data_IF_043122072046
#
_entry.id   IF_043122072046
#
_cell.length_a   1.000
_cell.length_b   1.000
_cell.length_c   1.000
_cell.angle_alpha   90.00
_cell.angle_beta   90.00
_cell.angle_gamma   90.00
#
_symmetry.space_group_name_H-M   'P 1'
#
loop_
_entity.id
_entity.type
_entity.pdbx_description
1 polymer ?
#
# COMPACT_ATOMS: atom_id res chain seq x y z
N UNK A 1 -4.39 3.55 -16.36
CA UNK A 1 -4.91 2.79 -14.98
C UNK A 1 -4.43 3.44 -13.83
N UNK A 2 -4.86 3.04 -12.76
CA UNK A 2 -4.43 4.11 -11.78
C UNK A 2 -4.13 2.89 -10.68
N UNK A 3 -2.73 3.80 -9.64
CA UNK A 3 -1.99 2.23 -9.10
C UNK A 3 -3.15 1.59 -8.03
N UNK A 4 -4.25 2.13 -7.42
CA UNK A 4 -5.19 1.87 -6.49
C UNK A 4 -5.92 0.82 -7.44
N UNK A 5 -6.48 0.74 -8.66
CA UNK A 5 -7.00 -0.31 -9.73
C UNK A 5 -5.83 -1.21 -9.99
N UNK A 6 -5.22 -0.84 -10.30
CA UNK A 6 -4.03 -1.76 -10.36
C UNK A 6 -3.48 -2.96 -9.24
N UNK A 7 -3.37 -2.48 -8.10
CA UNK A 7 -3.34 -2.96 -6.33
C UNK A 7 -4.35 -3.90 -6.63
N UNK A 8 -5.31 -3.60 -6.67
CA UNK A 8 -6.86 -3.82 -6.16
C UNK A 8 -7.28 -5.13 -7.11
N UNK A 9 -6.17 -5.27 -8.50
CA UNK A 9 -6.32 -6.28 -9.57
C UNK A 9 -5.44 -7.11 -8.88
N UNK A 10 -4.21 -7.11 -8.62
CA UNK A 10 -3.06 -8.07 -7.70
C UNK A 10 -3.69 -8.27 -6.79
N UNK A 11 -4.01 -7.47 -5.92
CA UNK A 11 -4.25 -8.28 -4.33
C UNK A 11 -5.15 -9.86 -3.90
N UNK A 12 -6.26 -10.16 -4.95
CA UNK A 12 -7.15 -10.99 -4.90
C UNK A 12 -6.35 -12.20 -5.64
N UNK A 13 -5.62 -12.24 -6.29
CA UNK A 13 -4.43 -13.02 -6.57
C UNK A 13 -3.37 -13.53 -6.40
N UNK A 14 -2.76 -12.31 -5.80
CA UNK A 14 -1.33 -12.73 -5.01
C UNK A 14 -1.33 -11.82 -4.14
N UNK A 15 -2.43 -11.38 -3.21
CA UNK A 15 -2.56 -10.91 -2.06
C UNK A 15 -2.09 -11.46 -0.78
N UNK A 16 -2.28 -13.07 -0.40
CA UNK A 16 -1.90 -13.91 0.27
C UNK A 16 -2.68 -14.02 1.42
N UNK A 17 -3.39 -13.34 1.53
CA UNK A 17 -4.16 -13.14 2.98
C UNK A 17 -3.25 -11.87 3.89
N UNK A 18 -2.42 -11.38 3.22
CA UNK A 18 -1.78 -9.88 3.65
C UNK A 18 -3.09 -8.82 4.05
N UNK A 19 -2.68 -7.61 4.58
CA UNK A 19 -3.40 -6.71 4.91
C UNK A 19 -3.13 -6.12 3.55
N UNK A 20 -3.99 -4.62 3.14
CA UNK A 20 -3.90 -4.01 2.32
C UNK A 20 -3.15 -2.69 2.80
N UNK A 21 -2.36 -2.33 3.37
CA UNK A 21 -1.27 -2.04 3.60
C UNK A 21 0.09 -2.46 3.47
N UNK A 22 -0.02 -4.17 3.95
CA UNK A 22 0.99 -5.01 3.92
C UNK A 22 1.31 -5.15 2.40
N UNK A 23 0.58 -5.43 1.73
CA UNK A 23 0.56 -5.90 0.42
C UNK A 23 1.12 -4.54 -0.43
N UNK A 24 0.59 -3.39 -0.52
CA UNK A 24 0.72 -2.32 -0.59
C UNK A 24 2.10 -1.94 -1.07
N UNK A 25 2.77 -1.87 0.73
CA UNK A 25 4.00 -2.12 0.75
C UNK A 25 4.96 -2.79 0.02
N UNK A 26 4.39 -4.28 -0.06
CA UNK A 26 5.21 -5.36 -0.46
C UNK A 26 5.31 -4.33 -1.94
N UNK A 27 4.03 -4.25 -2.95
CA UNK A 27 4.44 -3.88 -3.82
C UNK A 27 5.89 -2.92 -4.43
N UNK A 28 5.29 -1.47 -3.25
CA UNK A 28 6.52 -0.36 -3.53
C UNK A 28 8.08 -1.60 -3.32
N UNK A 29 8.22 -1.92 -2.35
CA UNK A 29 9.36 -2.73 -1.87
C UNK A 29 10.12 -3.79 -3.03
N UNK A 30 8.88 -4.11 -4.02
CA UNK A 30 9.78 -5.21 -4.96
C UNK A 30 9.96 -4.25 -6.02
N UNK A 31 9.21 -3.37 -6.49
CA UNK A 31 9.67 -2.67 -8.03
C UNK A 31 10.77 -1.85 -7.50
N UNK A 32 11.76 -1.49 -6.26
CA UNK A 32 12.75 -0.51 -6.37
C UNK A 32 13.94 -1.55 -5.95
N UNK A 33 15.16 -0.66 -5.43
CA UNK A 33 15.95 -1.11 -5.13
C UNK A 33 16.51 -1.00 -3.46
N UNK A 34 17.56 -1.31 -3.37
CA UNK A 34 17.52 -0.94 -1.53
C UNK A 34 17.69 0.43 -1.31
N UNK A 35 17.80 1.31 -2.14
CA UNK A 35 18.01 2.95 -1.98
C UNK A 35 16.48 3.24 -2.11
N UNK A 36 15.69 2.96 -2.81
CA UNK A 36 14.80 3.45 -2.98
C UNK A 36 13.30 2.71 -1.61
N UNK A 37 13.58 1.66 -1.04
CA UNK A 37 13.17 1.01 0.14
C UNK A 37 13.27 1.94 1.34
N UNK A 38 14.72 2.69 2.07
CA UNK A 38 14.64 4.24 2.56
C UNK A 38 14.01 4.89 2.54
N UNK A 39 13.09 5.31 1.29
CA UNK A 39 12.24 6.07 1.16
C UNK A 39 11.04 6.04 1.56
N UNK A 40 10.61 4.29 1.17
CA UNK A 40 9.35 3.68 1.93
C UNK A 40 9.53 3.38 3.08
N UNK A 41 10.15 3.13 3.85
CA UNK A 41 10.28 2.74 4.98
C UNK A 41 9.69 4.18 6.14
N UNK A 42 10.01 5.14 5.66
CA UNK A 42 9.75 6.06 6.31
C UNK A 42 8.28 6.31 6.56
N UNK A 43 7.15 5.52 5.41
CA UNK A 43 6.44 5.98 5.62
C UNK A 43 5.15 4.69 6.65
N UNK A 44 4.08 5.45 6.94
CA UNK A 44 3.12 4.54 7.90
C UNK A 44 2.19 3.60 6.89
N UNK A 45 1.75 2.64 8.02
CA UNK A 45 0.61 1.49 7.21
C UNK A 45 -0.71 2.44 6.66
N UNK A 46 -1.31 3.22 7.50
CA UNK A 46 -2.06 3.92 6.70
C UNK A 46 -2.44 4.98 6.00
N UNK A 47 -1.00 4.91 5.67
CA UNK A 47 -0.64 5.90 4.13
C UNK A 47 -0.82 4.38 3.00
N UNK A 48 -0.29 3.52 2.98
CA UNK A 48 -0.38 2.47 2.15
C UNK A 48 -1.85 1.72 1.92
N UNK A 49 -2.60 1.81 3.56
CA UNK A 49 -4.02 1.85 3.18
C UNK A 49 -4.67 2.44 2.27
N UNK A 50 -4.42 3.95 2.46
CA UNK A 50 -4.82 4.87 1.69
C UNK A 50 -4.60 4.35 -0.21
N UNK A 51 -3.58 4.72 -0.28
CA UNK A 51 -3.07 4.41 -1.51
C UNK A 51 -3.74 3.35 -2.18
N UNK A 52 -3.88 2.17 -1.23
CA UNK A 52 -4.68 0.99 -2.26
C UNK A 52 -6.35 1.37 -2.18
N UNK A 53 -6.88 1.82 -0.89
CA UNK A 53 -8.18 2.65 -1.36
C UNK A 53 -8.18 3.46 -2.37
N UNK A 54 -7.52 3.83 -2.92
CA UNK A 54 -7.29 5.37 -3.89
C UNK A 54 -7.72 6.84 -3.15
N UNK A 55 -8.07 6.82 -1.91
CA UNK A 55 -8.22 8.02 -1.23
C UNK A 55 -7.08 9.13 -1.41
N UNK A 56 -6.09 8.35 -1.46
CA UNK A 56 -4.70 9.38 -1.88
C UNK A 56 -3.99 8.63 -2.98
N UNK A 57 -3.73 9.26 -3.80
CA UNK A 57 -2.92 9.44 -5.35
C UNK A 57 -1.26 8.96 -4.83
N UNK A 58 -0.32 8.37 -5.61
CA UNK A 58 1.24 8.29 -4.78
C UNK A 58 2.02 9.63 -5.77
N UNK A 59 1.64 10.68 -6.25
CA UNK A 59 2.66 11.19 -6.60
C UNK A 59 3.92 11.65 -6.20
N UNK A 60 4.01 11.50 -4.70
CA UNK A 60 5.05 12.15 -3.77
C UNK A 60 5.53 10.71 -3.55
N UNK A 61 5.58 9.29 -3.32
CA UNK A 61 6.59 8.34 -3.58
C UNK A 61 6.89 7.84 -4.50
N UNK A 62 5.59 8.23 -5.33
CA UNK A 62 6.40 7.82 -7.06
C UNK A 62 7.49 8.66 -7.54
N UNK A 63 7.64 10.19 -7.42
CA UNK A 63 8.98 10.99 -7.40
C UNK A 63 9.72 10.86 -6.44
N UNK A 64 9.61 10.17 -5.48
CA UNK A 64 10.83 9.75 -4.18
C UNK A 64 11.49 8.40 -5.22
N UNK A 65 10.69 7.60 -5.65
CA UNK A 65 10.99 6.08 -5.89
C UNK A 65 11.34 6.12 -7.44
N UNK A 66 10.79 6.45 -8.33
CA UNK A 66 11.24 7.03 -9.81
C UNK A 66 13.03 6.80 -10.07
N UNK A 67 13.56 7.27 -10.04
CA UNK A 67 15.09 7.59 -9.71
C UNK A 67 15.49 5.52 -9.29
N UNK A 68 15.33 4.79 -8.44
CA UNK A 68 15.24 3.43 -8.23
C UNK A 68 14.87 2.32 -8.61
N UNK A 69 13.44 2.51 -9.95
CA UNK A 69 12.98 1.29 -9.92
C UNK A 69 13.92 0.64 -10.79
N UNK A 70 13.54 -1.05 -10.22
CA UNK A 70 14.07 -1.86 -11.07
C UNK A 70 13.00 -2.98 -11.41
N UNK A 71 12.51 -2.72 -12.94
CA UNK A 71 11.53 -3.68 -12.87
C UNK A 71 11.22 -5.32 -12.96
N UNK A 72 13.01 -5.49 -12.95
CA UNK A 72 13.62 -7.02 -12.86
C UNK A 72 12.97 -7.47 -11.37
N UNK A 73 13.45 -7.07 -10.67
CA UNK A 73 12.95 -7.56 -9.25
C UNK A 73 11.69 -7.57 -9.08
N UNK A 74 10.76 -7.03 -9.94
CA UNK A 74 9.39 -7.31 -9.76
C UNK A 74 9.04 -8.37 -10.90
N UNK A 75 9.45 -8.39 -11.77
CA UNK A 75 9.16 -9.47 -12.80
C UNK A 75 9.64 -10.80 -12.26
N UNK A 76 10.70 -10.86 -11.44
CA UNK A 76 11.07 -12.22 -10.78
C UNK A 76 9.97 -12.21 -9.41
N UNK A 77 9.56 -11.42 -8.90
CA UNK A 77 8.54 -11.38 -7.76
C UNK A 77 7.00 -12.17 -8.67
N UNK A 78 6.55 -11.90 -9.37
CA UNK A 78 5.47 -12.03 -10.16
C UNK A 78 6.23 -13.88 -10.49
N UNK A 79 7.03 -13.96 -11.54
CA UNK A 79 7.77 -15.20 -11.29
C UNK A 79 7.54 -16.48 -10.61
N UNK A 80 7.93 -15.70 -8.90
CA UNK A 80 7.76 -17.10 -8.25
C UNK A 80 6.93 -17.23 -7.81
N UNK A 81 5.52 -17.20 -8.23
CA UNK A 81 4.60 -17.37 -8.13
C UNK A 81 4.57 -19.11 -9.52
N UNK A 82 3.14 -19.49 -8.74
CA UNK A 82 2.48 -21.25 -9.73
C UNK A 82 2.38 -20.63 -10.92
N UNK A 83 2.62 -21.35 -12.17
CA UNK A 83 1.80 -20.84 -13.62
C UNK A 83 0.63 -20.66 -13.38
N UNK A 84 -0.54 -21.77 -12.97
CA UNK A 84 -1.40 -21.22 -12.60
C UNK A 84 -2.24 -19.95 -11.78
N UNK A 85 -1.33 -19.46 -11.07
CA UNK A 85 -1.39 -18.13 -10.05
C UNK A 85 -1.20 -17.49 -11.36
N UNK A 86 -0.27 -17.27 -11.98
CA UNK A 86 0.27 -16.30 -13.05
C UNK A 86 -0.85 -16.08 -14.22
N UNK A 87 -1.41 -17.47 -14.56
CA UNK A 87 -2.60 -17.48 -15.70
C UNK A 87 -3.89 -16.70 -15.05
N UNK A 88 -4.13 -16.92 -13.59
CA UNK A 88 -4.91 -16.31 -12.95
C UNK A 88 -4.91 -14.25 -13.40
N UNK A 89 -3.35 -13.89 -13.50
CA UNK A 89 -2.85 -12.59 -13.92
C UNK A 89 -2.97 -12.23 -15.04
N UNK A 90 -2.97 -13.30 -15.65
CA UNK A 90 -3.25 -13.27 -17.89
C UNK A 90 -4.78 -12.78 -17.79
N UNK A 91 -5.35 -13.48 -16.88
CA UNK A 91 -6.95 -13.29 -17.28
C UNK A 91 -7.63 -11.79 -16.62
N UNK A 92 -6.98 -11.46 -15.71
CA UNK A 92 -7.25 -10.22 -14.83
C UNK A 92 -6.85 -8.90 -15.62
N UNK A 93 -5.75 -9.09 -16.32
CA UNK A 93 -5.02 -7.93 -17.08
C UNK A 93 -5.17 -7.72 -18.50
N UNK A 94 -5.75 -8.88 -18.90
CA UNK A 94 -6.33 -8.67 -20.85
C UNK A 94 -7.12 -7.90 -20.84
N UNK A 95 -8.09 -7.17 -20.04
CA UNK A 95 -8.49 -5.98 -20.60
C UNK A 95 -7.47 -4.83 -20.78
N UNK A 96 -6.41 -4.68 -20.24
CA UNK A 96 -5.22 -3.76 -19.87
C UNK A 96 -4.12 -4.26 -20.88
N UNK A 97 -3.83 -5.26 -20.82
CA UNK A 97 -2.63 -5.87 -21.76
C UNK A 97 -2.98 -7.37 -22.64
N UNK A 98 -4.07 -6.98 -23.73
CA UNK A 98 -4.22 -7.29 -24.32
C UNK A 98 -3.28 -8.71 -24.82
N UNK A 99 -1.88 -8.22 -25.43
CA UNK A 99 -1.04 -9.31 -25.43
C UNK A 99 -0.67 -10.41 -24.44
N UNK A 100 -1.12 -10.13 -23.25
CA UNK A 100 -0.30 -10.72 -21.77
C UNK A 100 -0.66 -12.39 -22.08
N UNK A 101 0.30 -13.04 -21.57
CA UNK A 101 0.58 -14.31 -21.83
C UNK A 101 1.46 -15.28 -20.79
N UNK A 102 1.39 -16.29 -20.33
CA UNK A 102 2.06 -16.85 -19.34
C UNK A 102 3.75 -16.68 -19.43
N UNK A 103 3.88 -16.37 -20.49
CA UNK A 103 5.31 -16.38 -20.78
C UNK A 103 6.38 -14.45 -20.68
N UNK A 104 5.22 -13.73 -20.83
CA UNK A 104 5.51 -12.46 -20.77
C UNK A 104 4.69 -11.54 -19.47
N UNK A 105 4.08 -12.62 -19.08
CA UNK A 105 2.60 -11.97 -17.86
C UNK A 105 3.69 -11.36 -16.62
N UNK A 106 4.78 -11.86 -16.39
CA UNK A 106 5.53 -10.84 -15.42
C UNK A 106 6.53 -9.07 -16.18
N UNK A 107 6.75 -9.70 -17.15
CA UNK A 107 7.59 -8.52 -18.35
C UNK A 107 6.35 -7.14 -18.20
N UNK A 108 5.03 -7.93 -18.38
CA UNK A 108 3.84 -6.99 -19.23
C UNK A 108 3.38 -6.30 -17.55
N UNK A 109 3.65 -7.05 -16.63
CA UNK A 109 2.65 -6.39 -15.27
C UNK A 109 3.56 -5.58 -14.74
N UNK A 110 5.04 -5.58 -14.76
CA UNK A 110 6.00 -5.02 -14.34
C UNK A 110 6.28 -3.91 -15.29
N UNK A 111 6.26 -3.44 -16.77
CA UNK A 111 6.35 -2.82 -17.36
C UNK A 111 5.32 -1.61 -17.05
N UNK A 112 3.80 -1.91 -16.90
CA UNK A 112 2.71 -1.43 -16.20
C UNK A 112 2.63 -0.42 -15.07
N UNK A 113 3.31 -1.27 -14.14
CA UNK A 113 3.68 -0.78 -13.12
C UNK A 113 4.40 0.32 -12.92
N UNK A 114 5.68 -0.13 -13.89
CA UNK A 114 6.67 1.29 -14.07
C UNK A 114 5.82 2.30 -14.71
N UNK A 115 5.08 2.01 -15.76
CA UNK A 115 4.55 2.93 -16.26
C UNK A 115 3.64 4.14 -15.30
N UNK A 116 2.81 3.34 -14.43
CA UNK A 116 2.10 4.23 -13.56
C UNK A 116 2.80 4.77 -12.77
N UNK A 117 3.98 4.43 -12.21
CA UNK A 117 4.59 4.98 -10.71
C UNK A 117 5.21 6.27 -11.92
N UNK A 118 5.72 6.01 -13.19
CA UNK A 118 6.20 7.39 -13.86
C UNK A 118 5.21 8.20 -14.17
N UNK A 119 3.86 8.03 -14.85
CA UNK A 119 2.90 8.77 -14.95
C UNK A 119 2.43 9.47 -13.49
N UNK A 120 2.47 8.77 -12.37
CA UNK A 120 2.00 9.30 -11.15
C UNK A 120 3.35 10.42 -10.86
N UNK A 121 4.55 10.15 -11.08
CA UNK A 121 5.63 11.25 -10.78
C UNK A 121 5.82 12.34 -11.50
N UNK A 122 4.85 12.39 -13.02
CA UNK A 122 4.86 13.81 -13.18
C UNK A 122 3.14 14.41 -13.02
N UNK A 123 2.57 13.67 -11.87
CA UNK A 123 1.29 14.30 -11.99
C UNK A 123 1.37 16.00 -11.11
N UNK A 124 1.82 17.08 -11.79
CA UNK A 124 1.71 17.99 -10.94
C UNK A 124 0.62 18.22 -10.40
N UNK A 125 0.43 19.03 -9.20
CA UNK A 125 -0.57 19.28 -8.66
C UNK A 125 -1.30 20.49 -9.39
N UNK A 126 -2.57 20.18 -10.17
CA UNK A 126 -3.50 21.67 -10.86
C UNK A 126 -3.44 22.41 -9.57
N UNK A 127 -2.72 23.54 -9.19
CA UNK A 127 -2.95 24.68 -8.35
C UNK A 127 -4.32 25.21 -9.09
N UNK A 128 -5.43 24.99 -8.34
CA UNK A 128 -6.40 25.42 -8.55
C UNK A 128 -6.38 27.02 -8.12
N UNK A 129 -6.59 27.79 -9.10
CA UNK A 129 -6.74 29.49 -9.26
C UNK A 129 -7.74 29.59 -7.97
N UNK A 130 -7.42 29.94 -6.32
CA UNK A 130 -8.45 30.40 -5.99
C UNK A 130 -8.44 31.77 -6.23
N UNK A 131 -9.79 32.43 -7.36
CA UNK A 131 -10.03 33.37 -7.70
C UNK A 131 -11.49 33.41 -8.05
N UNK A 132 -12.34 33.54 -7.02
CA UNK A 132 -13.24 34.84 -7.66
C UNK A 132 -12.74 36.13 -7.93
N UNK A 133 -13.02 36.34 -9.28
CA UNK A 133 -13.80 37.52 -10.06
C UNK A 133 -14.18 37.32 -11.35
N UNK A 134 -15.09 37.46 -11.88
CA UNK A 134 -16.03 38.07 -12.75
C UNK A 134 -15.53 37.90 -14.18
N UNK A 135 -16.04 36.79 -15.02
CA UNK A 135 -16.48 37.40 -16.63
C UNK A 135 -15.76 38.49 -17.47
N UNK A 136 -15.29 37.90 -18.51
CA UNK A 136 -15.95 38.43 -19.47
C UNK A 136 -14.99 37.67 -20.91
N UNK A 137 -15.72 37.37 -22.05
CA UNK A 137 -15.47 37.60 -23.15
C UNK A 137 -14.17 37.00 -24.03
N UNK A 138 -14.46 35.82 -24.81
CA UNK A 138 -14.12 35.05 -26.49
C UNK A 138 -12.77 35.48 -26.80
N UNK A 139 -12.26 34.39 -26.68
CA UNK A 139 -11.76 34.46 -28.44
C UNK A 139 -11.04 32.58 -28.57
N UNK A 140 -11.84 32.28 -29.74
CA UNK A 140 -11.58 30.55 -30.20
C UNK A 140 -10.21 30.18 -30.48
N UNK A 141 -9.89 29.34 -30.13
CA UNK A 141 -9.46 27.97 -30.10
C UNK A 141 -8.37 27.98 -31.71
N UNK A 142 -7.12 28.09 -31.34
CA UNK A 142 -6.04 27.24 -32.52
C UNK A 142 -4.92 26.77 -31.27
N UNK A 143 -4.62 25.40 -32.14
CA UNK A 143 -3.28 25.15 -32.18
C UNK A 143 -3.48 23.40 -31.06
N UNK A 144 -3.96 22.57 -31.82
CA UNK A 144 -2.45 21.36 -32.65
C UNK A 144 -1.40 21.26 -31.41
N UNK A 145 -2.20 20.08 -30.72
CA UNK A 145 -1.21 19.21 -30.92
C UNK A 145 -0.16 18.72 -31.64
N UNK A 146 0.72 18.42 -30.55
CA UNK A 146 1.99 17.85 -30.51
C UNK A 146 2.81 17.92 -29.48
N UNK A 147 2.81 16.57 -28.46
CA UNK A 147 3.21 16.08 -27.49
C UNK A 147 4.54 14.86 -28.16
N UNK A 148 5.10 15.35 -28.72
CA UNK A 148 6.40 15.26 -29.34
C UNK A 148 7.58 15.46 -28.73
N UNK A 149 8.63 14.15 -28.24
CA UNK A 149 9.55 14.99 -27.84
C UNK A 149 10.08 14.38 -26.14
N UNK A 150 9.98 13.60 -25.21
CA UNK A 150 10.19 13.12 -24.08
C UNK A 150 11.30 12.16 -24.41
N UNK A 151 12.41 12.37 -25.00
CA UNK A 151 13.92 12.06 -24.32
C UNK A 151 14.88 13.34 -24.15
N UNK A 152 15.55 13.21 -23.37
CA UNK A 152 16.60 14.21 -22.94
C UNK A 152 16.69 15.26 -21.84
N UNK A 153 15.59 15.61 -21.04
CA UNK A 153 15.59 16.42 -19.97
C UNK A 153 15.51 16.03 -18.09
N UNK A 154 15.42 14.66 -18.30
CA UNK A 154 15.11 14.23 -16.74
C UNK A 154 15.71 15.17 -15.53
N UNK A 155 16.96 15.30 -15.77
CA UNK A 155 17.81 14.94 -14.69
C UNK A 155 18.93 16.62 -14.80
N UNK A 156 17.53 17.92 -14.87
CA UNK A 156 18.29 19.04 -14.61
C UNK A 156 17.25 19.61 -13.84
N UNK A 157 16.48 19.20 -13.08
CA UNK A 157 15.64 20.07 -12.49
C UNK A 157 15.53 19.27 -10.99
N UNK A 158 16.72 18.53 -10.50
CA UNK A 158 16.99 18.61 -9.27
C UNK A 158 17.95 19.77 -8.07
N UNK A 159 17.45 20.83 -8.51
CA UNK A 159 17.44 22.50 -7.75
C UNK A 159 16.98 22.46 -6.50
N UNK A 160 17.85 21.99 -5.37
CA UNK A 160 17.64 22.25 -3.87
C UNK A 160 16.54 23.05 -3.61
N UNK A 161 15.43 22.11 -3.05
CA UNK A 161 14.55 22.71 -2.20
C UNK A 161 15.25 22.37 -0.96
N UNK A 162 15.84 23.16 -0.12
CA UNK A 162 16.43 22.50 1.39
C UNK A 162 14.61 22.89 2.18
N UNK A 163 14.56 21.81 3.34
CA UNK A 163 13.51 21.50 4.32
C UNK A 163 13.84 22.47 5.31
N UNK A 164 12.42 23.36 5.11
CA UNK A 164 12.56 24.43 6.55
C UNK A 164 12.89 23.95 7.39
N UNK A 165 13.59 23.80 8.52
CA UNK A 165 13.65 23.35 9.99
C UNK A 165 12.55 24.51 11.22
N UNK A 166 11.26 23.55 11.00
CA UNK A 166 11.13 24.64 12.66
C UNK A 166 11.77 24.42 13.82
N UNK A 167 12.32 25.20 13.96
CA UNK A 167 12.37 25.43 15.50
C UNK A 167 11.47 25.32 16.33
N UNK A 168 11.69 24.07 17.49
CA UNK A 168 10.59 24.02 18.46
C UNK A 168 11.31 24.63 19.49
N UNK A 169 11.00 25.75 19.97
CA UNK A 169 11.28 26.33 21.68
C UNK A 169 10.54 25.78 22.35
N UNK A 170 11.30 24.84 22.80
CA UNK A 170 11.33 24.14 24.30
C UNK A 170 11.50 25.50 25.30
N UNK A 171 10.00 25.11 26.07
CA UNK A 171 10.25 26.66 27.47
C UNK A 171 10.47 25.38 28.32
N UNK A 172 11.84 25.47 29.27
CA UNK A 172 12.22 25.01 30.01
C UNK A 172 11.43 25.64 31.22
N UNK A 173 10.31 24.97 31.92
CA UNK A 173 10.01 25.17 33.65
C UNK A 173 10.46 24.10 34.32
N UNK A 174 11.45 23.76 34.95
CA UNK A 174 11.76 23.76 36.20
C UNK A 174 10.95 23.99 37.21
N UNK A 175 10.53 23.76 38.41
CA UNK A 175 11.07 22.79 38.91
C UNK A 175 10.19 22.39 40.41
N UNK A 176 10.52 21.63 41.55
CA UNK A 176 10.07 20.09 41.92
C UNK A 176 9.35 20.35 43.06
N UNK A 177 9.18 18.74 43.61
CA UNK A 177 9.21 18.45 44.86
C UNK A 177 7.65 17.69 44.82
N UNK A 178 7.26 16.23 45.84
CA UNK A 178 8.28 15.67 46.54
C UNK A 178 7.45 14.56 46.73
N UNK A 179 8.32 13.16 47.64
CA UNK A 179 7.96 12.37 48.70
C UNK A 179 6.86 11.39 48.39
N UNK A 180 7.49 10.20 48.92
CA UNK A 180 6.21 8.76 49.11
C UNK A 180 5.10 8.91 49.96
N UNK A 181 3.94 8.05 49.56
CA UNK A 181 3.30 7.34 50.63
C UNK A 181 2.69 6.17 50.04
N UNK A 182 2.93 5.09 50.51
CA UNK A 182 2.01 3.83 50.17
C UNK A 182 0.68 3.98 51.30
N UNK A 183 -0.30 3.35 50.64
CA UNK A 183 -1.37 2.76 51.12
C UNK A 183 -2.31 1.93 50.04
N UNK A 184 -2.49 0.95 49.97
CA UNK A 184 -3.88 0.24 49.87
C UNK A 184 -4.71 0.13 51.11
N UNK A 185 -6.15 -0.53 51.05
CA UNK A 185 -6.66 -0.90 50.15
C UNK A 185 -8.06 -0.21 49.65
N UNK A 186 -8.85 -0.74 48.84
CA UNK A 186 -10.64 -1.39 49.12
C UNK A 186 -11.34 -0.49 48.00
N UNK A 187 -11.97 -2.08 47.34
CA UNK A 187 -13.57 -1.67 47.17
C UNK A 187 -13.89 -1.45 45.65
N UNK A 188 -13.93 -2.79 44.80
CA UNK A 188 -14.93 -3.58 44.16
C UNK A 188 -15.98 -2.41 43.95
N UNK A 189 -16.17 -2.16 42.41
CA UNK A 189 -16.62 -2.35 41.46
C UNK A 189 -16.39 -3.38 39.94
N UNK A 190 -15.89 -4.44 39.79
CA UNK A 190 -15.94 -5.25 38.60
C UNK A 190 -17.62 -5.60 37.97
N UNK A 191 -17.69 -4.71 37.14
CA UNK A 191 -19.17 -5.06 36.16
C UNK A 191 -19.31 -6.03 35.70
N UNK A 192 -20.24 -7.32 36.22
CA UNK A 192 -20.32 -8.48 35.55
C UNK A 192 -21.00 -8.62 34.58
N UNK A 193 -20.26 -8.26 33.11
CA UNK A 193 -21.26 -8.80 32.14
C UNK A 193 -21.46 -10.05 31.93
N UNK A 194 -23.15 -10.38 31.94
CA UNK A 194 -23.63 -11.67 32.21
C UNK A 194 -23.72 -12.14 30.64
N UNK A 195 -22.90 -12.46 29.91
CA UNK A 195 -22.96 -13.34 28.79
C UNK A 195 -23.49 -14.82 28.67
N UNK A 196 -24.63 -14.99 28.32
CA UNK A 196 -25.65 -16.32 28.16
C UNK A 196 -24.98 -17.46 27.30
N UNK A 197 -24.17 -17.98 28.01
CA UNK A 197 -23.43 -19.46 27.39
C UNK A 197 -24.50 -20.28 26.91
N UNK A 198 -24.79 -20.11 25.16
CA UNK A 198 -25.66 -21.17 24.96
C UNK A 198 -25.09 -22.66 24.97
N UNK A 199 -25.19 -22.99 25.41
CA UNK A 199 -24.92 -24.68 25.43
C UNK A 199 -25.63 -25.27 24.44
N UNK A 200 -24.79 -25.49 23.40
CA UNK A 200 -25.15 -26.43 22.07
C UNK A 200 -25.70 -28.21 22.97
N UNK A 201 -26.83 -28.39 23.71
CA UNK A 201 -26.93 -29.78 23.80
C UNK A 201 -27.53 -30.59 22.85
N UNK A 202 -26.49 -30.41 21.77
CA UNK A 202 -26.82 -31.91 20.72
C UNK A 202 -26.00 -32.86 20.98
N UNK A 203 -26.41 -33.64 20.69
CA UNK A 203 -26.21 -35.45 20.68
C UNK A 203 -25.08 -35.58 21.76
N UNK A 204 -25.13 -36.65 22.55
CA UNK A 204 -25.45 -37.65 23.38
C UNK A 204 -24.44 -38.97 21.71
N UNK A 205 -23.79 -39.15 21.87
CA UNK A 205 -22.32 -40.35 21.59
C UNK A 205 -20.97 -40.04 22.28
N UNK A 206 -21.11 -40.70 23.38
CA UNK A 206 -19.67 -41.04 24.11
C UNK A 206 -19.81 -42.44 23.84
N UNK A 207 -18.40 -42.57 22.85
CA UNK A 207 -18.01 -43.93 22.54
C UNK A 207 -17.21 -44.35 23.68
N UNK A 208 -17.53 -45.29 24.29
CA UNK A 208 -17.24 -46.08 25.32
C UNK A 208 -16.73 -46.84 24.35
N UNK A 209 -15.06 -46.74 24.62
CA UNK A 209 -14.60 -47.96 23.84
C UNK A 209 -14.02 -48.94 25.42
N UNK A 210 -14.74 -49.57 26.22
CA UNK A 210 -14.32 -50.45 26.86
C UNK A 210 -14.06 -51.87 26.11
N UNK A 211 -13.15 -52.12 25.59
CA UNK A 211 -12.77 -53.58 25.27
C UNK A 211 -10.78 -53.02 24.57
N UNK A 212 -10.13 -53.29 25.44
CA UNK A 212 -8.89 -53.97 24.82
C UNK A 212 -8.44 -54.97 25.19
N UNK A 213 -8.96 -55.72 23.91
CA UNK A 213 -8.71 -57.37 23.64
C UNK A 213 -7.21 -57.50 24.19
N UNK A 214 -6.46 -57.71 25.02
CA UNK A 214 -4.74 -58.26 25.55
C UNK A 214 -5.14 -59.71 25.32
N UNK A 215 -4.30 -60.11 23.90
CA UNK A 215 -3.63 -61.22 23.74
C UNK A 215 -4.31 -62.67 23.88
N UNK A 216 -3.95 -63.49 22.68
CA UNK A 216 -3.41 -64.56 22.93
C UNK A 216 -2.88 -65.25 21.66
N UNK A 217 -1.37 -65.14 21.90
CA UNK A 217 -0.98 -66.13 20.80
C UNK A 217 -0.63 -66.54 19.42
#
# INVERSE_FOLDING_TARGET
MRFSEFAQMLFPIIGAGNSTSSFTRTLFDTIVDDNGKVTIESLKDPTFKAYYNGNNNIPKIARSITAYIEPMEFEQYINDFPDSTIQLLCDSFTPYLPEINLHNASIKIAELFTTIIKEAACTNRKITPKSDCKKNSASEESAADSCANVEDNFYNNLESDKPDYIDAKVEDDDEPSGSAEEKTPESSRVQIINNPTIVNQYGEKNVHIEYVDKLSI
#
